data_IF_640441618396
#
_entry.id   IF_640441618396
#
_cell.length_a   1.000
_cell.length_b   1.000
_cell.length_c   1.000
_cell.angle_alpha   90.00
_cell.angle_beta   90.00
_cell.angle_gamma   90.00
#
_symmetry.space_group_name_H-M   'P 1'
#
loop_
_entity.id
_entity.type
_entity.pdbx_description
1 polymer ?
#
# COMPACT_ATOMS: atom_id res chain seq x y z
N UNK A 1 15.05 -8.92 24.31
CA UNK A 1 13.92 -8.48 24.60
C UNK A 1 13.58 -6.86 24.84
N UNK A 2 12.90 -6.82 23.98
CA UNK A 2 11.88 -5.49 23.69
C UNK A 2 11.24 -5.10 25.39
N UNK A 3 11.49 -4.49 26.28
CA UNK A 3 10.59 -4.27 27.06
C UNK A 3 9.40 -3.53 27.20
N UNK A 4 7.78 -3.74 27.35
CA UNK A 4 6.94 -3.38 27.31
C UNK A 4 6.92 -2.00 28.02
N UNK A 5 6.29 -1.07 27.29
CA UNK A 5 6.69 0.43 27.51
C UNK A 5 7.68 1.30 26.64
N UNK A 6 8.09 0.77 26.17
CA UNK A 6 9.46 1.64 25.50
C UNK A 6 8.39 2.47 24.10
N UNK A 7 8.59 3.50 24.13
CA UNK A 7 7.86 4.34 22.79
C UNK A 7 8.71 3.93 21.93
N UNK A 8 7.26 3.20 21.08
CA UNK A 8 7.89 3.16 19.52
C UNK A 8 7.79 4.38 18.61
N UNK A 9 9.28 4.69 18.90
CA UNK A 9 9.95 6.26 17.93
C UNK A 9 9.39 5.54 16.52
N UNK A 10 8.45 5.90 15.60
CA UNK A 10 7.97 5.56 14.74
C UNK A 10 8.83 6.65 13.96
N UNK A 11 10.04 6.03 12.67
CA UNK A 11 10.17 6.83 12.18
C UNK A 11 9.34 7.45 10.76
N UNK A 12 9.35 8.99 10.73
CA UNK A 12 8.39 9.47 9.67
C UNK A 12 9.17 9.00 8.51
N UNK A 13 10.63 9.24 7.86
CA UNK A 13 11.21 8.61 6.48
C UNK A 13 10.81 7.19 6.57
N UNK A 14 10.81 5.97 7.28
CA UNK A 14 10.64 4.90 6.84
C UNK A 14 8.76 4.77 6.82
N UNK A 15 8.10 5.18 7.27
CA UNK A 15 7.02 5.48 6.87
C UNK A 15 6.64 5.97 5.17
N UNK A 16 7.23 6.81 4.93
CA UNK A 16 6.88 7.60 3.44
C UNK A 16 7.74 6.53 2.28
N UNK A 17 8.68 5.97 2.80
CA UNK A 17 9.55 5.22 2.19
C UNK A 17 8.62 3.81 1.95
N UNK A 18 8.32 3.23 3.16
CA UNK A 18 7.08 2.10 2.47
C UNK A 18 6.57 2.51 2.31
N UNK A 19 5.40 3.69 2.10
CA UNK A 19 4.26 4.06 1.06
C UNK A 19 4.51 3.81 -0.16
N UNK A 20 6.19 4.19 -0.58
CA UNK A 20 6.44 4.49 -1.99
C UNK A 20 7.12 3.24 -2.52
N UNK A 21 7.50 2.91 -1.45
CA UNK A 21 7.31 0.35 -2.26
C UNK A 21 6.04 0.33 -2.16
N UNK A 22 5.23 0.42 -1.30
CA UNK A 22 3.43 -0.29 -1.85
C UNK A 22 3.17 0.49 -3.15
N UNK A 23 3.06 1.86 -3.32
CA UNK A 23 2.86 1.98 -4.98
C UNK A 23 3.76 1.27 -6.06
N UNK A 24 5.11 1.66 -5.98
CA UNK A 24 5.88 0.70 -7.08
C UNK A 24 5.33 -1.15 -6.99
N UNK A 25 5.03 -1.76 -5.88
CA UNK A 25 4.38 -2.90 -5.76
C UNK A 25 2.97 -3.01 -7.00
N UNK A 26 2.40 -1.93 -6.66
CA UNK A 26 0.85 -1.83 -7.09
C UNK A 26 0.75 -1.23 -8.23
N UNK A 27 2.03 -0.30 -8.98
CA UNK A 27 2.07 -0.64 -10.43
C UNK A 27 2.73 -1.72 -11.18
N UNK A 28 3.55 -2.47 -10.09
CA UNK A 28 4.46 -3.49 -11.31
C UNK A 28 3.17 -4.93 -11.09
N UNK A 29 2.29 -5.06 -10.26
CA UNK A 29 1.07 -5.98 -10.06
C UNK A 29 0.31 -6.03 -11.44
N UNK A 30 -0.01 -3.86 -11.05
CA UNK A 30 -0.97 -3.70 -12.29
C UNK A 30 -0.44 -4.04 -14.07
N UNK A 31 0.77 -3.86 -13.88
CA UNK A 31 1.61 -4.00 -15.23
C UNK A 31 1.63 -5.66 -15.52
N UNK A 32 1.77 -6.66 -14.58
CA UNK A 32 1.76 -7.86 -14.84
C UNK A 32 0.36 -8.60 -15.25
N UNK A 33 -0.39 -7.50 -14.37
CA UNK A 33 -2.26 -7.98 -14.78
C UNK A 33 -2.32 -8.15 -15.68
N UNK A 34 -1.90 -6.41 -15.99
CA UNK A 34 -2.51 -6.78 -18.37
C UNK A 34 -1.63 -7.52 -18.85
N UNK A 35 -0.65 -7.07 -18.60
CA UNK A 35 0.27 -8.62 -19.69
C UNK A 35 -0.72 -9.94 -19.56
N UNK A 36 -0.80 -10.36 -18.61
CA UNK A 36 -1.37 -11.57 -18.14
C UNK A 36 -2.52 -12.13 -18.79
N UNK A 37 -3.62 -10.70 -18.45
CA UNK A 37 -4.86 -10.83 -19.43
C UNK A 37 -4.76 -10.76 -20.65
N UNK A 38 -3.83 -9.83 -21.38
CA UNK A 38 -3.79 -10.00 -22.49
C UNK A 38 -2.81 -11.34 -23.10
N UNK A 39 -2.33 -12.03 -22.61
CA UNK A 39 -2.51 -13.44 -22.62
C UNK A 39 -3.55 -13.97 -23.16
N UNK A 40 -4.23 -14.08 -21.91
CA UNK A 40 -5.16 -14.86 -21.50
C UNK A 40 -6.35 -15.14 -22.75
N UNK A 41 -6.60 -13.33 -23.06
CA UNK A 41 -7.94 -13.03 -23.83
C UNK A 41 -7.40 -13.43 -25.44
N UNK A 42 -6.15 -13.83 -25.88
CA UNK A 42 -5.52 -14.68 -27.12
C UNK A 42 -5.83 -16.34 -26.98
N UNK A 43 -5.59 -16.81 -25.60
CA UNK A 43 -6.44 -18.04 -25.99
C UNK A 43 -7.28 -18.64 -26.80
N UNK A 44 -7.24 -19.56 -28.01
CA UNK A 44 -7.98 -20.05 -28.24
C UNK A 44 -8.80 -21.59 -27.98
N UNK A 45 -9.20 -21.42 -27.20
CA UNK A 45 -9.36 -22.45 -26.17
C UNK A 45 -10.96 -22.99 -27.24
N UNK A 46 -10.14 -24.56 -28.11
CA UNK A 46 -11.55 -25.32 -28.72
C UNK A 46 -12.71 -25.60 -28.13
N UNK A 47 -13.59 -26.26 -28.39
CA UNK A 47 -15.24 -26.54 -27.73
C UNK A 47 -14.73 -27.58 -26.54
N UNK A 48 -15.18 -27.15 -25.67
CA UNK A 48 -15.29 -27.87 -24.08
C UNK A 48 -15.51 -26.95 -22.83
N UNK A 49 -15.37 -27.90 -21.85
CA UNK A 49 -15.79 -27.58 -20.31
C UNK A 49 -14.20 -26.16 -20.11
N UNK A 50 -13.48 -25.92 -20.38
CA UNK A 50 -12.84 -25.73 -20.47
C UNK A 50 -12.68 -23.62 -20.79
N UNK A 51 -13.25 -23.51 -22.39
CA UNK A 51 -13.58 -22.76 -22.78
C UNK A 51 -14.79 -22.31 -22.18
N UNK A 52 -15.66 -22.91 -21.86
CA UNK A 52 -17.06 -22.33 -21.26
C UNK A 52 -16.46 -21.88 -19.29
N UNK A 53 -15.32 -22.38 -18.77
CA UNK A 53 -15.33 -21.56 -17.57
C UNK A 53 -13.78 -20.52 -17.83
N UNK A 54 -13.46 -19.96 -18.88
CA UNK A 54 -12.25 -19.41 -18.76
C UNK A 54 -13.02 -18.07 -18.96
N UNK A 55 -13.88 -17.38 -19.15
CA UNK A 55 -14.44 -16.02 -19.09
C UNK A 55 -14.83 -15.91 -17.87
N UNK A 56 -15.55 -16.48 -17.00
CA UNK A 56 -15.78 -16.57 -15.68
C UNK A 56 -14.54 -16.57 -14.62
N UNK A 57 -13.31 -17.47 -14.66
CA UNK A 57 -11.99 -17.51 -14.13
C UNK A 57 -11.90 -16.07 -14.28
N UNK A 58 -11.72 -15.34 -15.61
CA UNK A 58 -10.42 -14.52 -15.95
C UNK A 58 -11.87 -12.98 -15.50
N UNK A 59 -12.72 -12.99 -15.62
CA UNK A 59 -13.46 -12.19 -14.74
C UNK A 59 -13.52 -11.91 -12.75
N UNK A 60 -13.22 -13.63 -12.07
CA UNK A 60 -13.08 -13.54 -11.16
C UNK A 60 -11.54 -12.82 -10.83
N UNK A 61 -10.50 -13.19 -11.70
CA UNK A 61 -9.25 -12.78 -11.57
C UNK A 61 -9.05 -11.04 -11.64
N UNK A 62 -9.95 -10.75 -12.36
CA UNK A 62 -9.82 -9.07 -12.72
C UNK A 62 -10.65 -8.52 -12.04
N UNK A 63 -11.44 -9.02 -10.81
CA UNK A 63 -11.84 -8.18 -9.72
C UNK A 63 -11.26 -8.38 -8.52
N UNK A 64 -10.16 -9.50 -8.58
CA UNK A 64 -9.28 -9.98 -7.42
C UNK A 64 -8.09 -8.66 -7.74
N UNK A 65 -7.60 -8.76 -8.55
CA UNK A 65 -6.69 -7.51 -9.22
C UNK A 65 -7.21 -6.00 -9.03
N UNK A 66 -8.41 -5.68 -8.96
CA UNK A 66 -9.01 -4.52 -8.48
C UNK A 66 -9.10 -4.51 -6.67
N UNK A 67 -9.01 -5.51 -6.33
CA UNK A 67 -9.12 -5.40 -5.05
C UNK A 67 -7.88 -5.05 -4.13
N UNK A 68 -6.85 -5.95 -4.97
CA UNK A 68 -5.52 -5.75 -4.56
C UNK A 68 -5.21 -4.33 -4.81
N UNK A 69 -5.28 -3.80 -5.90
CA UNK A 69 -5.04 -2.62 -6.31
C UNK A 69 -5.51 -1.42 -5.19
N UNK A 70 -6.63 -1.60 -5.09
CA UNK A 70 -7.50 -0.68 -3.82
C UNK A 70 -6.82 -1.03 -2.07
N UNK A 71 -6.44 -1.85 -2.27
CA UNK A 71 -5.28 -2.30 -1.07
C UNK A 71 -3.98 -1.50 -0.30
N UNK A 72 -3.21 -1.62 -1.56
CA UNK A 72 -2.26 -1.25 -2.02
C UNK A 72 -2.36 0.31 -1.59
N UNK A 73 -2.94 1.22 -2.57
CA UNK A 73 -3.46 2.23 -2.81
C UNK A 73 -3.57 2.77 -1.03
N UNK A 74 -4.44 1.99 -0.36
CA UNK A 74 -5.37 2.42 1.13
C UNK A 74 -4.18 2.32 1.95
N UNK A 75 -3.03 1.24 1.90
CA UNK A 75 -2.44 1.10 2.94
C UNK A 75 -1.17 2.26 2.55
N UNK A 76 -0.55 2.42 1.12
CA UNK A 76 0.45 3.80 1.32
C UNK A 76 -0.06 5.03 1.41
N UNK A 77 -1.72 5.48 1.39
CA UNK A 77 -2.59 6.58 1.81
C UNK A 77 -2.14 6.75 3.54
N UNK A 78 -2.55 5.26 4.11
CA UNK A 78 -2.28 5.26 5.85
C UNK A 78 -1.27 5.59 6.10
N UNK A 79 0.51 5.06 5.55
CA UNK A 79 1.48 5.18 5.94
C UNK A 79 1.58 6.81 6.01
N UNK A 80 1.32 7.64 4.77
CA UNK A 80 1.63 8.55 4.48
C UNK A 80 0.79 9.39 5.52
N UNK A 81 -0.36 9.16 5.85
CA UNK A 81 -1.07 10.23 7.02
C UNK A 81 -0.40 9.86 8.01
N UNK A 82 0.34 8.31 8.68
CA UNK A 82 0.72 8.50 10.04
C UNK A 82 1.97 9.22 9.77
N UNK A 83 2.98 8.84 8.46
CA UNK A 83 3.94 9.73 9.05
C UNK A 83 3.45 11.60 9.34
N UNK A 84 2.47 12.13 8.81
CA UNK A 84 2.05 13.52 8.61
C UNK A 84 1.94 13.82 10.01
N UNK A 85 1.29 12.29 10.50
CA UNK A 85 0.42 12.94 12.01
C UNK A 85 2.21 12.78 13.22
N UNK A 86 2.86 11.83 12.69
CA UNK A 86 3.98 11.69 13.78
C UNK A 86 5.33 13.06 13.51
N UNK A 87 5.45 13.83 12.74
CA UNK A 87 5.96 15.20 12.51
C UNK A 87 4.89 16.02 13.22
N UNK A 88 3.95 16.26 13.08
CA UNK A 88 2.76 17.72 13.46
C UNK A 88 2.95 17.13 14.63
N UNK A 89 2.91 16.03 15.95
CA UNK A 89 3.05 15.85 17.01
C UNK A 89 4.61 16.08 17.48
N UNK A 90 5.81 15.73 16.88
CA UNK A 90 6.86 16.29 17.04
C UNK A 90 7.16 17.44 17.10
N UNK A 91 6.46 18.67 16.25
CA UNK A 91 6.52 19.62 15.85
C UNK A 91 6.21 20.17 17.20
N UNK A 92 4.55 20.36 17.62
CA UNK A 92 4.28 20.48 18.42
C UNK A 92 4.50 20.05 19.80
N UNK A 93 5.32 19.05 20.17
CA UNK A 93 6.28 18.91 21.37
C UNK A 93 7.22 19.82 21.70
N UNK A 94 7.45 20.11 20.31
CA UNK A 94 9.00 20.78 20.25
C UNK A 94 8.73 22.41 20.63
N UNK A 95 7.19 22.83 20.65
CA UNK A 95 7.08 23.79 20.55
C UNK A 95 6.84 24.77 21.73
N UNK A 96 6.18 23.38 22.54
CA UNK A 96 5.72 23.41 23.77
C UNK A 96 6.88 23.42 24.78
N UNK A 97 7.39 22.79 24.74
CA UNK A 97 9.14 22.48 24.87
C UNK A 97 9.96 23.85 25.20
N UNK A 98 10.07 24.34 23.95
CA UNK A 98 10.88 25.81 23.51
C UNK A 98 9.77 26.95 24.66
N UNK A 99 8.32 27.19 24.24
CA UNK A 99 7.45 28.24 25.32
C UNK A 99 7.63 27.89 26.63
N UNK A 100 8.36 26.42 27.53
CA UNK A 100 8.11 26.18 28.51
C UNK A 100 9.75 26.73 29.12
N UNK A 101 10.66 26.62 27.97
CA UNK A 101 12.12 27.14 28.30
C UNK A 101 12.20 28.85 28.95
N UNK A 102 12.55 29.05 29.91
CA UNK A 102 12.72 30.33 30.96
C UNK A 102 13.66 31.10 30.14
N UNK A 103 13.53 31.82 29.39
CA UNK A 103 14.71 32.92 28.79
C UNK A 103 15.42 34.03 30.24
N UNK A 104 16.66 33.10 30.13
CA UNK A 104 17.02 33.48 31.28
C UNK A 104 18.45 34.22 30.73
#
# INVERSE_FOLDING_TARGET
MRTPGEPLTVDPGELHQTAGQLDTHASGFGAAYQAAQARAGKVALGSGLASAGLPGMLAAWAADATRYGAQFAKHAKGHRDAADAYVRTDTHGAGTIDDAVPRS
#
